data_IF_544682944659
#
_entry.id   IF_544682944659
#
_cell.length_a   1.000
_cell.length_b   1.000
_cell.length_c   1.000
_cell.angle_alpha   90.00
_cell.angle_beta   90.00
_cell.angle_gamma   90.00
#
_symmetry.space_group_name_H-M   'P 1'
#
loop_
_entity.id
_entity.type
_entity.pdbx_description
1 polymer ?
#
# COMPACT_ATOMS: atom_id res chain seq x y z
N UNK A 1 -24.15 34.30 -1.15
CA UNK A 1 -23.01 34.05 -1.95
C UNK A 1 -21.86 33.36 -0.78
N UNK A 2 -22.15 32.22 -0.17
CA UNK A 2 -21.20 31.32 0.38
C UNK A 2 -20.61 29.86 0.51
N UNK A 3 -21.67 29.32 -0.30
CA UNK A 3 -20.59 27.79 -0.47
C UNK A 3 -20.20 26.97 -1.48
N UNK A 4 -19.92 28.19 -2.73
CA UNK A 4 -18.39 28.05 -3.29
C UNK A 4 -17.23 27.89 -3.19
N UNK A 5 -17.10 28.56 -2.01
CA UNK A 5 -15.83 28.92 -1.33
C UNK A 5 -15.45 27.66 -0.97
N UNK A 6 -15.88 27.08 0.07
CA UNK A 6 -15.64 25.74 0.78
C UNK A 6 -15.30 24.33 -0.10
N UNK A 7 -15.70 24.11 -1.46
CA UNK A 7 -15.72 23.25 -2.15
C UNK A 7 -13.79 23.54 -2.84
N UNK A 8 -13.27 23.94 -3.04
CA UNK A 8 -12.40 24.32 -3.05
C UNK A 8 -10.96 24.65 -2.45
N UNK A 9 -11.04 24.90 -1.07
CA UNK A 9 -10.50 25.05 0.11
C UNK A 9 -9.85 23.75 0.31
N UNK A 10 -10.50 23.07 0.01
CA UNK A 10 -10.10 21.29 0.75
C UNK A 10 -9.04 20.60 -0.75
N UNK A 11 -9.40 21.27 -1.78
CA UNK A 11 -9.04 20.46 -3.22
C UNK A 11 -7.48 20.84 -3.14
N UNK A 12 -6.78 22.34 -2.73
CA UNK A 12 -5.92 22.73 -2.89
C UNK A 12 -4.42 21.52 -1.86
N UNK A 13 -4.87 21.49 -0.87
CA UNK A 13 -3.66 21.15 0.30
C UNK A 13 -4.16 19.11 -0.58
N UNK A 14 -5.22 18.45 -0.52
CA UNK A 14 -4.83 17.46 -2.07
C UNK A 14 -4.25 17.38 -2.78
N UNK A 15 -3.96 18.21 -3.86
CA UNK A 15 -3.50 18.23 -5.28
C UNK A 15 -1.82 18.55 -4.65
N UNK A 16 -1.60 19.26 -3.46
CA UNK A 16 -0.50 19.60 -3.21
C UNK A 16 0.46 18.72 -2.29
N UNK A 17 -0.67 17.70 -1.57
CA UNK A 17 -0.03 16.20 -1.33
C UNK A 17 0.23 15.37 -2.46
N UNK A 18 -0.86 14.86 -2.90
CA UNK A 18 -0.47 14.09 -4.13
C UNK A 18 0.97 14.26 -4.89
N UNK A 19 1.16 15.64 -5.84
CA UNK A 19 1.90 16.01 -6.00
C UNK A 19 2.99 15.52 -5.44
N UNK A 20 3.28 16.27 -4.15
CA UNK A 20 4.29 16.08 -2.95
C UNK A 20 4.55 14.47 -3.27
N UNK A 21 3.58 13.28 -2.48
CA UNK A 21 4.07 12.30 -2.94
C UNK A 21 4.23 11.47 -4.12
N UNK A 22 3.88 12.22 -5.20
CA UNK A 22 4.47 11.67 -6.41
C UNK A 22 5.98 11.91 -6.75
N UNK A 23 6.28 12.98 -6.49
CA UNK A 23 7.58 13.96 -6.85
C UNK A 23 8.77 12.88 -5.82
N UNK A 24 8.31 12.77 -4.91
CA UNK A 24 9.02 12.03 -3.51
C UNK A 24 8.99 10.22 -4.24
N UNK A 25 8.24 9.64 -4.59
CA UNK A 25 8.24 8.42 -5.11
C UNK A 25 9.14 8.35 -6.48
N UNK A 26 8.90 9.03 -7.23
CA UNK A 26 9.82 9.70 -8.52
C UNK A 26 10.91 9.32 -8.20
N UNK A 27 11.25 10.26 -7.79
CA UNK A 27 12.34 10.80 -6.80
C UNK A 27 13.54 9.28 -6.63
N UNK A 28 13.17 8.53 -5.37
CA UNK A 28 13.50 7.66 -5.09
C UNK A 28 13.65 6.50 -6.41
N UNK A 29 12.85 6.65 -7.51
CA UNK A 29 12.22 5.62 -8.25
C UNK A 29 14.12 5.66 -9.39
N UNK A 30 13.98 7.05 -9.24
CA UNK A 30 14.75 7.82 -10.42
C UNK A 30 16.22 7.43 -9.56
N UNK A 31 16.59 7.55 -8.36
CA UNK A 31 18.20 7.41 -7.52
C UNK A 31 17.84 6.06 -7.42
N UNK A 32 16.89 5.04 -7.29
CA UNK A 32 17.41 3.55 -6.94
C UNK A 32 17.92 3.21 -5.90
N UNK A 33 18.71 2.36 -5.49
CA UNK A 33 19.63 1.99 -4.48
C UNK A 33 18.66 2.03 -2.86
N UNK A 34 19.71 2.68 -1.71
CA UNK A 34 19.18 3.26 -0.54
C UNK A 34 17.79 3.77 -0.82
N UNK A 35 17.37 4.58 -1.27
CA UNK A 35 16.03 5.67 -1.68
C UNK A 35 15.05 4.33 -1.77
N UNK A 36 14.84 3.67 -2.48
CA UNK A 36 14.07 2.87 -2.94
C UNK A 36 13.70 1.62 -1.73
N UNK A 37 14.90 1.12 -1.28
CA UNK A 37 15.00 0.28 0.05
C UNK A 37 14.39 1.19 1.25
N UNK A 38 14.37 2.34 1.16
CA UNK A 38 13.95 3.08 2.32
C UNK A 38 12.37 3.28 1.92
N UNK A 39 12.10 3.79 1.11
CA UNK A 39 10.37 3.91 0.82
C UNK A 39 10.16 3.34 0.75
N UNK A 40 10.20 2.16 -0.06
CA UNK A 40 9.32 1.11 -0.07
C UNK A 40 8.78 0.07 1.29
N UNK A 41 9.50 -0.33 1.90
CA UNK A 41 9.62 -0.42 3.49
C UNK A 41 8.65 0.56 4.65
N UNK A 42 8.87 2.01 3.96
CA UNK A 42 8.42 2.65 4.96
C UNK A 42 6.75 2.89 4.73
N UNK A 43 6.47 2.65 3.20
CA UNK A 43 5.42 2.98 2.66
C UNK A 43 4.27 1.11 2.89
N UNK A 44 4.67 0.43 3.03
CA UNK A 44 4.72 -1.25 3.36
C UNK A 44 3.98 -1.16 4.78
N UNK A 45 5.21 -0.74 5.83
CA UNK A 45 5.30 -0.42 7.19
C UNK A 45 3.78 0.56 7.32
N UNK A 46 3.34 1.36 6.87
CA UNK A 46 2.16 2.27 6.94
C UNK A 46 0.72 1.79 6.00
N UNK A 47 1.15 0.88 5.05
CA UNK A 47 -0.18 -0.21 4.81
C UNK A 47 -0.06 -1.04 5.79
N UNK A 48 0.53 -1.88 6.68
CA UNK A 48 0.16 -2.75 7.84
C UNK A 48 -0.49 -1.53 8.72
N UNK A 49 0.11 -0.71 9.03
CA UNK A 49 -0.33 -0.10 9.77
C UNK A 49 -2.22 0.64 9.99
N UNK A 50 -2.36 0.63 9.02
CA UNK A 50 -3.66 0.83 8.42
C UNK A 50 -4.28 -0.20 8.42
N UNK A 51 -3.99 -1.25 8.34
CA UNK A 51 -5.02 -3.01 8.18
C UNK A 51 -4.77 -3.24 9.68
N UNK A 52 -4.37 -2.91 10.11
CA UNK A 52 -3.83 -3.31 12.24
C UNK A 52 -5.49 -2.91 12.82
N UNK A 53 -5.44 -0.91 12.14
CA UNK A 53 -6.48 -0.13 12.59
C UNK A 53 -7.59 -0.36 12.04
N UNK A 54 -8.22 -1.09 10.75
CA UNK A 54 -9.13 -1.49 9.84
C UNK A 54 -9.52 -2.61 10.49
N UNK A 55 -8.98 -3.82 10.96
CA UNK A 55 -9.36 -4.78 11.33
C UNK A 55 -9.73 -4.72 12.92
N UNK A 56 -9.06 -4.20 13.84
CA UNK A 56 -8.74 -4.37 15.12
C UNK A 56 -9.33 -2.53 15.89
N UNK A 57 -10.15 -2.27 15.98
CA UNK A 57 -10.60 -0.71 16.62
C UNK A 57 -10.01 -0.80 18.01
N UNK A 58 -9.12 -0.08 18.56
CA UNK A 58 -8.62 0.39 19.53
C UNK A 58 -7.00 -0.31 19.87
N UNK A 59 -6.20 -0.67 18.92
CA UNK A 59 -4.97 -1.73 18.86
C UNK A 59 -4.03 -0.76 18.37
N UNK A 60 -4.31 0.65 18.97
CA UNK A 60 -2.62 1.35 18.30
C UNK A 60 -1.69 1.58 18.55
N UNK A 61 -1.13 0.93 20.00
CA UNK A 61 0.05 0.73 20.16
C UNK A 61 0.31 -0.64 19.14
N UNK A 62 -0.03 -1.75 18.98
CA UNK A 62 0.33 -2.81 18.13
C UNK A 62 0.31 -2.59 16.56
N UNK A 63 -0.66 -1.42 16.58
CA UNK A 63 -0.03 -0.99 15.03
C UNK A 63 1.02 -0.64 14.61
N UNK A 64 1.27 0.50 15.80
CA UNK A 64 2.81 1.31 15.25
C UNK A 64 3.52 -0.32 15.30
N UNK A 65 3.81 -0.73 16.12
CA UNK A 65 5.12 -1.92 16.75
C UNK A 65 4.79 -3.16 15.62
N UNK A 66 3.45 -3.59 14.88
CA UNK A 66 3.42 -4.16 13.48
C UNK A 66 4.04 -3.48 12.65
N UNK A 67 3.65 -1.90 12.13
CA UNK A 67 4.23 -1.45 11.36
C UNK A 67 5.45 -1.58 11.09
N UNK A 68 6.16 -0.66 12.08
CA UNK A 68 7.79 -0.74 12.47
C UNK A 68 8.24 -2.25 12.17
N UNK A 69 8.14 -3.22 13.34
CA UNK A 69 8.39 -5.04 12.38
C UNK A 69 8.15 -4.81 11.30
N UNK A 70 7.17 -4.90 10.24
CA UNK A 70 6.69 -4.98 9.16
C UNK A 70 7.79 -4.22 8.35
N UNK A 71 7.72 -2.77 8.21
CA UNK A 71 8.79 -2.00 7.19
C UNK A 71 10.64 -2.43 7.61
N UNK A 72 10.77 -2.86 9.02
CA UNK A 72 11.94 -3.21 9.24
C UNK A 72 12.31 -4.46 8.83
N UNK A 73 11.83 -5.78 8.97
CA UNK A 73 11.71 -6.85 8.16
C UNK A 73 11.90 -6.46 6.89
N UNK A 74 10.67 -6.12 5.92
CA UNK A 74 10.92 -5.48 4.26
C UNK A 74 12.77 -4.95 4.44
N UNK A 75 13.05 -3.84 5.00
CA UNK A 75 14.45 -3.26 4.79
C UNK A 75 15.69 -4.51 5.18
N UNK A 76 15.36 -5.40 6.11
CA UNK A 76 16.60 -6.21 5.88
C UNK A 76 16.58 -7.00 5.20
N UNK A 77 15.16 -7.62 4.67
CA UNK A 77 15.04 -8.69 3.79
C UNK A 77 15.48 -8.05 2.23
N UNK A 78 15.60 -6.74 2.02
CA UNK A 78 15.91 -6.42 0.89
C UNK A 78 17.41 -6.06 0.44
N UNK A 79 18.35 -6.27 2.10
CA UNK A 79 20.11 -6.44 1.90
C UNK A 79 20.02 -8.04 2.01
N UNK A 80 19.46 -8.96 2.17
CA UNK A 80 19.90 -10.52 2.77
C UNK A 80 20.46 -11.13 1.35
N UNK A 81 21.72 -11.56 1.13
CA UNK A 81 22.21 -11.59 0.09
C UNK A 81 21.69 -13.47 0.18
N UNK A 82 20.87 -14.14 1.15
CA UNK A 82 20.34 -15.56 0.90
C UNK A 82 19.13 -15.74 0.63
N UNK A 83 18.79 -16.14 -0.58
CA UNK A 83 17.46 -16.20 -0.89
C UNK A 83 16.14 -16.88 0.14
N UNK A 84 17.09 -17.59 1.01
CA UNK A 84 16.15 -18.65 1.97
C UNK A 84 16.13 -18.34 2.43
N UNK A 85 16.60 -17.03 3.42
CA UNK A 85 16.20 -16.26 4.66
C UNK A 85 14.92 -15.18 4.24
N UNK A 86 15.22 -14.44 3.00
CA UNK A 86 13.97 -13.73 2.27
C UNK A 86 12.97 -14.25 3.28
N UNK A 87 12.18 -15.04 2.91
CA UNK A 87 10.83 -15.31 2.75
C UNK A 87 10.32 -15.87 4.48
N UNK A 88 11.54 -16.21 5.51
CA UNK A 88 11.22 -16.48 7.01
C UNK A 88 11.15 -14.68 7.30
N UNK A 89 12.25 -13.94 7.03
CA UNK A 89 12.24 -13.17 7.37
C UNK A 89 10.90 -12.16 7.05
N UNK A 90 10.65 -11.98 5.79
CA UNK A 90 8.83 -11.19 5.25
C UNK A 90 7.98 -11.63 6.25
N UNK A 91 7.70 -13.17 6.18
CA UNK A 91 6.48 -13.94 7.05
C UNK A 91 6.55 -13.90 8.71
N UNK A 92 7.82 -13.22 9.58
CA UNK A 92 7.71 -13.27 10.33
C UNK A 92 6.46 -11.78 11.13
N UNK A 93 6.94 -11.06 10.40
CA UNK A 93 5.42 -10.49 11.26
C UNK A 93 4.02 -10.23 10.86
N UNK A 94 3.40 -11.00 9.44
CA UNK A 94 2.57 -12.08 9.52
C UNK A 94 2.45 -12.71 10.87
N UNK A 95 2.68 -13.40 11.08
CA UNK A 95 2.99 -14.35 12.20
C UNK A 95 2.99 -14.05 13.65
N UNK A 96 4.16 -12.82 13.76
CA UNK A 96 3.77 -11.95 15.46
C UNK A 96 2.88 -11.28 15.21
N UNK A 97 2.08 -10.59 14.42
CA UNK A 97 0.91 -10.35 14.10
C UNK A 97 -0.68 -11.31 14.89
N UNK A 98 -0.79 -11.62 14.08
CA UNK A 98 -1.62 -12.91 13.72
C UNK A 98 -1.28 -13.61 15.81
N UNK A 99 -0.33 -13.88 16.22
CA UNK A 99 0.12 -14.29 17.89
C UNK A 99 -0.91 -12.66 18.73
N UNK A 100 -0.06 -11.52 18.50
CA UNK A 100 -0.20 -10.45 19.29
C UNK A 100 -1.72 -9.69 19.03
N UNK A 101 -2.54 -10.04 18.02
CA UNK A 101 -3.84 -9.36 18.27
C UNK A 101 -4.61 -9.92 18.60
N UNK A 102 -5.38 -8.94 19.89
CA UNK A 102 -6.51 -9.94 20.83
C UNK A 102 -7.64 -10.42 20.26
N UNK A 103 -8.54 -11.46 20.24
CA UNK A 103 -9.30 -11.83 19.80
C UNK A 103 -10.62 -10.96 20.26
N UNK A 104 -11.74 -10.76 19.20
CA UNK A 104 -12.50 -10.05 19.16
C UNK A 104 -13.75 -10.82 18.87
N UNK A 105 -15.08 -10.88 18.66
CA UNK A 105 -16.06 -11.27 18.18
C UNK A 105 -16.15 -12.21 17.16
N UNK A 106 -14.86 -11.58 15.94
CA UNK A 106 -14.98 -11.89 14.80
C UNK A 106 -13.40 -12.48 14.78
N UNK A 107 -12.75 -12.48 15.69
CA UNK A 107 -11.14 -12.70 15.96
C UNK A 107 -10.11 -13.50 14.82
N UNK A 108 -10.98 -14.94 14.93
CA UNK A 108 -10.55 -16.26 13.88
C UNK A 108 -10.34 -15.66 12.43
N UNK A 109 -11.39 -14.79 12.24
CA UNK A 109 -11.48 -13.92 10.82
C UNK A 109 -10.09 -12.99 10.68
N UNK A 110 -10.27 -12.25 11.40
CA UNK A 110 -9.74 -11.06 11.75
C UNK A 110 -8.13 -11.05 11.37
N UNK A 111 -7.49 -11.95 12.44
CA UNK A 111 -5.97 -12.38 12.13
C UNK A 111 -5.74 -13.27 11.37
N UNK A 112 -6.56 -14.34 10.63
CA UNK A 112 -6.62 -14.66 9.81
C UNK A 112 -5.96 -13.91 8.41
N UNK A 113 -6.95 -12.34 7.91
CA UNK A 113 -6.76 -11.69 7.09
C UNK A 113 -5.76 -10.98 7.11
N UNK A 114 -5.77 -10.58 8.73
CA UNK A 114 -4.06 -9.48 8.85
C UNK A 114 -2.94 -10.27 8.36
N UNK A 115 -3.15 -11.66 8.81
CA UNK A 115 -1.82 -12.89 8.40
C UNK A 115 -1.21 -12.49 6.70
N UNK A 116 -2.67 -13.00 5.68
CA UNK A 116 -2.44 -12.92 4.88
C UNK A 116 -2.41 -11.43 3.63
N UNK A 117 -2.85 -10.73 4.43
CA UNK A 117 -2.91 -9.63 3.53
C UNK A 117 -1.40 -8.65 3.72
N UNK A 118 -0.99 -8.87 5.17
CA UNK A 118 0.44 -8.55 5.46
C UNK A 118 1.78 -9.17 4.85
N UNK A 119 1.15 -10.54 4.62
CA UNK A 119 2.59 -11.39 3.68
C UNK A 119 2.00 -11.15 1.93
N UNK A 120 0.91 -10.43 1.23
CA UNK A 120 1.08 -10.05 0.39
C UNK A 120 1.54 -8.69 0.15
N UNK A 121 1.26 -7.87 1.02
CA UNK A 121 2.06 -6.24 1.24
C UNK A 121 3.49 -6.61 1.16
N UNK A 122 4.42 -7.81 2.14
CA UNK A 122 5.66 -7.55 1.90
C UNK A 122 6.00 -8.41 0.86
N UNK A 123 5.36 -8.98 0.54
CA UNK A 123 5.91 -9.97 -0.95
C UNK A 123 6.05 -8.93 -1.98
N UNK A 124 4.76 -7.97 -1.87
CA UNK A 124 4.69 -7.08 -3.14
C UNK A 124 5.99 -5.87 -3.18
N UNK A 125 5.83 -5.72 -1.53
CA UNK A 125 7.16 -4.51 -1.36
C UNK A 125 8.47 -5.17 -1.84
N UNK A 126 9.07 -6.35 -1.27
CA UNK A 126 10.55 -7.27 -1.36
C UNK A 126 10.17 -6.99 -3.63
N UNK A 127 9.17 -7.40 -4.07
CA UNK A 127 8.69 -7.93 -5.50
C UNK A 127 8.87 -6.45 -6.49
N UNK A 128 8.33 -5.38 -5.87
CA UNK A 128 8.68 -3.57 -6.30
C UNK A 128 10.53 -3.74 -6.05
N UNK A 129 10.99 -3.88 -5.07
CA UNK A 129 12.18 -3.18 -4.76
C UNK A 129 12.87 -4.19 -6.17
N UNK A 130 13.11 -6.02 -5.98
CA UNK A 130 13.50 -6.80 -6.84
C UNK A 130 13.67 -6.29 -8.69
N UNK A 131 12.25 -5.42 -8.97
CA UNK A 131 12.00 -5.08 -10.10
C UNK A 131 12.81 -4.02 -10.48
N UNK A 132 13.35 -2.63 -9.60
CA UNK A 132 14.53 -2.17 -9.93
C UNK A 132 15.54 -2.06 -9.35
N UNK A 133 15.64 -3.37 -9.00
CA UNK A 133 17.53 -3.21 -8.56
C UNK A 133 17.29 -4.34 -9.88
N UNK A 134 16.73 -5.30 -10.30
CA UNK A 134 17.26 -6.59 -11.20
C UNK A 134 17.08 -6.20 -12.92
N UNK A 135 16.02 -5.52 -12.83
CA UNK A 135 15.42 -5.09 -14.08
C UNK A 135 15.52 -3.93 -14.56
N UNK A 136 16.02 -2.99 -13.23
CA UNK A 136 16.37 -1.63 -13.71
C UNK A 136 14.93 -0.88 -14.05
N UNK A 137 15.55 0.73 -14.15
CA UNK A 137 14.41 1.78 -14.14
C UNK A 137 13.22 1.67 -14.66
N UNK A 138 13.68 1.70 -16.32
CA UNK A 138 12.94 1.01 -17.15
C UNK A 138 11.41 0.35 -16.77
N UNK A 139 11.71 -0.85 -16.68
CA UNK A 139 10.70 -2.15 -16.30
C UNK A 139 9.91 -1.15 -15.09
N UNK A 140 10.57 -0.60 -14.38
CA UNK A 140 9.65 0.21 -12.77
C UNK A 140 9.06 1.04 -13.44
N UNK A 141 9.27 2.15 -14.47
CA UNK A 141 8.83 3.14 -14.89
C UNK A 141 7.73 3.00 -15.53
N UNK A 142 7.71 2.05 -16.39
CA UNK A 142 6.94 0.98 -17.00
C UNK A 142 5.69 0.47 -16.43
N UNK A 143 6.00 -0.43 -15.43
CA UNK A 143 5.20 -0.62 -14.48
C UNK A 143 4.35 0.34 -14.17
N UNK A 144 4.62 1.55 -13.41
CA UNK A 144 4.03 2.28 -12.61
C UNK A 144 3.18 3.62 -13.49
N UNK A 145 3.63 3.39 -15.18
CA UNK A 145 2.73 4.25 -15.98
C UNK A 145 1.42 3.36 -16.24
N UNK A 146 1.89 1.66 -16.42
CA UNK A 146 0.57 0.90 -16.31
C UNK A 146 -0.69 1.24 -15.50
N UNK A 147 -0.25 1.16 -13.99
CA UNK A 147 -1.14 1.72 -13.13
C UNK A 147 -1.48 2.81 -13.30
N UNK A 148 -1.01 3.42 -13.26
CA UNK A 148 -1.42 5.09 -14.10
C UNK A 148 -2.37 5.38 -14.58
N UNK A 149 -1.87 4.42 -16.03
CA UNK A 149 -3.02 4.53 -17.25
C UNK A 149 -4.36 3.82 -16.90
N UNK A 150 -4.21 2.71 -16.40
CA UNK A 150 -5.34 2.12 -15.93
C UNK A 150 -5.94 2.65 -15.44
N UNK A 151 -5.86 3.35 -13.88
CA UNK A 151 -6.79 3.55 -12.96
C UNK A 151 -7.33 5.33 -13.60
N UNK A 152 -6.61 6.04 -14.61
CA UNK A 152 -7.07 6.78 -15.02
C UNK A 152 -8.22 6.60 -16.31
N UNK A 153 -7.95 5.83 -17.04
CA UNK A 153 -8.37 5.25 -17.87
C UNK A 153 -9.69 5.10 -17.62
N UNK A 154 -9.63 3.96 -16.53
CA UNK A 154 -10.89 3.49 -16.03
C UNK A 154 -12.12 4.14 -15.20
N UNK A 155 -11.21 5.18 -14.26
CA UNK A 155 -11.90 6.40 -13.95
C UNK A 155 -12.70 7.21 -15.16
N UNK A 156 -12.25 7.40 -16.59
CA UNK A 156 -12.60 8.36 -17.36
C UNK A 156 -13.74 7.50 -18.06
N UNK A 157 -13.28 6.54 -18.16
CA UNK A 157 -14.63 5.20 -18.83
C UNK A 157 -15.59 5.21 -17.76
N UNK A 158 -15.55 5.18 -16.90
CA UNK A 158 -16.60 5.06 -15.80
C UNK A 158 -17.66 6.15 -15.41
N UNK A 159 -16.75 7.06 -16.14
CA UNK A 159 -17.36 9.00 -16.06
C UNK A 159 -18.14 8.87 -17.23
N UNK A 160 -17.49 8.98 -18.15
CA UNK A 160 -17.96 9.01 -19.58
C UNK A 160 -19.36 7.69 -20.12
N UNK A 161 -18.66 6.83 -20.22
CA UNK A 161 -19.61 5.71 -20.41
C UNK A 161 -20.66 5.46 -19.32
N UNK A 162 -20.46 5.74 -18.32
CA UNK A 162 -21.81 5.25 -17.39
C UNK A 162 -21.59 3.95 -17.25
N UNK A 163 -23.30 3.69 -16.76
CA UNK A 163 -23.85 2.21 -16.80
C UNK A 163 -24.31 1.70 -15.67
N UNK A 164 -24.45 0.48 -15.61
CA UNK A 164 -24.57 -0.35 -14.11
C UNK A 164 -23.38 -0.17 -12.94
N UNK A 165 -24.09 -0.01 -11.79
CA UNK A 165 -22.79 -0.29 -10.72
C UNK A 165 -22.67 -1.50 -10.16
N UNK A 166 -21.06 -1.45 -10.72
CA UNK A 166 -20.58 -2.76 -9.75
C UNK A 166 -20.43 -3.70 -8.86
N UNK A 167 -20.93 -3.05 -8.19
CA UNK A 167 -21.02 -3.30 -6.22
C UNK A 167 -21.78 -2.17 -5.52
N UNK A 168 -22.84 -1.83 -5.67
CA UNK A 168 -23.58 -0.52 -5.23
C UNK A 168 -23.18 -0.84 -3.10
N UNK A 169 -23.44 -1.78 -2.79
CA UNK A 169 -23.06 -1.76 -1.32
C UNK A 169 -20.85 -1.66 -0.83
N UNK A 170 -20.27 -2.09 -1.94
CA UNK A 170 -19.34 -1.84 -1.51
C UNK A 170 -18.53 -0.47 -1.72
N UNK A 171 -19.06 -0.10 -3.03
CA UNK A 171 -18.47 1.03 -3.69
C UNK A 171 -19.45 1.47 -4.53
N UNK A 172 -20.30 2.72 -4.20
CA UNK A 172 -21.61 3.48 -4.72
C UNK A 172 -21.15 3.95 -6.17
N UNK A 173 -20.19 3.90 -6.65
CA UNK A 173 -18.96 5.31 -7.39
C UNK A 173 -18.62 4.47 -8.55
N UNK A 174 -18.50 3.26 -8.27
CA UNK A 174 -17.92 2.30 -9.82
C UNK A 174 -18.97 1.94 -10.25
N UNK A 175 -18.84 2.03 -11.85
CA UNK A 175 -19.46 1.08 -12.51
C UNK A 175 -18.74 0.27 -13.28
N UNK A 176 -19.57 -1.18 -14.62
CA UNK A 176 -18.91 -2.01 -14.93
C UNK A 176 -17.89 -1.42 -16.11
N UNK A 177 -17.89 -0.47 -16.81
CA UNK A 177 -17.21 0.27 -17.42
C UNK A 177 -15.85 0.78 -17.26
N UNK A 178 -15.47 1.05 -15.80
CA UNK A 178 -14.57 1.78 -14.63
C UNK A 178 -13.89 0.67 -14.42
#
# INVERSE_FOLDING_TARGET
>A
MSAASSKWGDLAPRVISAIAMLLIGFAAVWAGGFWIHLLVPIACGLMVWELVRMLHSGADYNAVSLALLSGAALFVASYVPYPTLVLPILLAPSFVGYSLLKAGPNAKAGKRLFMIYTAVILIAGISLISLRDDFGIVWMVWLLLVVIVTDVAGYFAGRIIGGPKFWPRVSPKKTWSG
#
